data_IF_286591616384
#
_entry.id   IF_286591616384
#
_cell.length_a   1.000
_cell.length_b   1.000
_cell.length_c   1.000
_cell.angle_alpha   90.00
_cell.angle_beta   90.00
_cell.angle_gamma   90.00
#
_symmetry.space_group_name_H-M   'P 1'
#
loop_
_entity.id
_entity.type
_entity.pdbx_description
1 polymer ?
#
# COMPACT_ATOMS: atom_id res chain seq x y z
N UNK A 1 32.42 -0.69 -38.76
CA UNK A 1 32.18 -2.07 -37.93
C UNK A 1 32.93 -2.71 -39.31
N UNK A 2 32.73 -2.95 -40.13
CA UNK A 2 32.70 -4.05 -40.96
C UNK A 2 34.59 -4.90 -41.20
N UNK A 3 35.41 -3.86 -40.84
CA UNK A 3 36.77 -4.22 -40.55
C UNK A 3 36.85 -5.18 -39.45
N UNK A 4 36.72 -4.62 -38.17
CA UNK A 4 36.26 -5.95 -36.70
C UNK A 4 35.78 -6.72 -37.00
N UNK A 5 34.41 -6.96 -37.85
CA UNK A 5 33.73 -8.05 -37.94
C UNK A 5 34.58 -9.16 -38.87
N UNK A 6 35.72 -8.46 -39.73
CA UNK A 6 36.36 -9.57 -40.46
C UNK A 6 37.27 -9.72 -39.68
N UNK A 7 37.95 -8.46 -39.25
CA UNK A 7 39.29 -9.10 -38.14
C UNK A 7 38.89 -10.67 -37.21
N UNK A 8 37.47 -10.26 -36.74
CA UNK A 8 37.07 -11.29 -35.70
C UNK A 8 36.53 -12.53 -36.36
N UNK A 9 36.50 -12.72 -37.55
CA UNK A 9 35.79 -13.96 -38.69
C UNK A 9 37.86 -14.77 -39.02
N UNK A 10 38.26 -13.81 -39.25
CA UNK A 10 39.80 -14.09 -39.02
C UNK A 10 40.40 -14.71 -37.64
N UNK A 11 39.94 -14.41 -37.15
CA UNK A 11 40.52 -14.91 -35.47
C UNK A 11 40.06 -15.78 -35.09
N UNK A 12 38.74 -16.47 -35.37
CA UNK A 12 37.92 -17.71 -35.07
C UNK A 12 38.59 -18.77 -36.30
N UNK A 13 38.68 -18.54 -37.74
CA UNK A 13 39.60 -19.52 -38.51
C UNK A 13 40.55 -19.41 -38.02
N UNK A 14 41.31 -18.68 -37.49
CA UNK A 14 42.89 -19.48 -36.85
C UNK A 14 42.83 -19.84 -35.63
N UNK A 15 42.23 -19.76 -35.15
CA UNK A 15 41.65 -20.38 -33.68
C UNK A 15 41.06 -22.01 -33.40
N UNK A 16 39.99 -21.96 -34.91
CA UNK A 16 39.36 -23.51 -35.31
C UNK A 16 40.78 -24.12 -35.73
N UNK A 17 41.79 -23.64 -36.93
CA UNK A 17 42.45 -24.33 -37.18
C UNK A 17 43.38 -24.77 -36.68
N UNK A 18 44.06 -24.04 -35.43
CA UNK A 18 45.08 -24.35 -34.00
C UNK A 18 44.36 -25.19 -33.18
N UNK A 19 42.82 -25.30 -32.54
CA UNK A 19 42.57 -26.56 -32.11
C UNK A 19 42.46 -27.49 -33.32
N UNK A 20 42.29 -27.71 -34.61
CA UNK A 20 42.36 -28.73 -35.15
C UNK A 20 44.03 -29.38 -35.50
N UNK A 21 44.60 -28.49 -35.26
CA UNK A 21 46.42 -28.89 -35.32
C UNK A 21 46.59 -29.83 -34.26
N UNK A 22 46.10 -29.42 -33.12
CA UNK A 22 46.46 -29.41 -31.53
C UNK A 22 45.51 -30.96 -31.36
N UNK A 23 44.35 -30.94 -31.81
CA UNK A 23 43.83 -32.24 -31.72
C UNK A 23 44.74 -33.24 -32.77
N UNK A 24 44.92 -33.00 -34.04
CA UNK A 24 45.71 -34.41 -34.66
C UNK A 24 46.82 -34.59 -34.03
N UNK A 25 47.93 -33.28 -33.46
CA UNK A 25 49.08 -34.03 -33.04
C UNK A 25 48.91 -34.90 -31.81
N UNK A 26 47.80 -34.37 -30.90
CA UNK A 26 47.62 -35.71 -29.89
C UNK A 26 47.13 -36.61 -30.28
N UNK A 27 46.38 -36.91 -31.56
CA UNK A 27 45.85 -38.38 -31.83
C UNK A 27 47.21 -39.17 -32.54
N UNK A 28 48.07 -38.33 -33.05
CA UNK A 28 49.45 -38.84 -33.88
C UNK A 28 49.99 -39.17 -32.88
N UNK A 29 50.44 -38.71 -31.90
CA UNK A 29 51.16 -38.97 -30.29
C UNK A 29 50.84 -39.90 -29.36
N UNK A 30 49.19 -39.86 -29.19
CA UNK A 30 48.60 -41.25 -29.19
C UNK A 30 48.92 -43.01 -29.54
N UNK A 31 48.85 -42.28 -31.14
CA UNK A 31 49.23 -43.66 -31.71
C UNK A 31 50.03 -44.00 -32.07
N UNK A 32 51.51 -43.41 -31.77
CA UNK A 32 52.99 -43.71 -31.64
C UNK A 32 53.00 -44.31 -30.57
N UNK A 33 52.40 -43.60 -29.01
CA UNK A 33 52.92 -44.38 -27.98
C UNK A 33 51.81 -46.04 -27.53
N UNK A 34 50.88 -45.70 -28.51
CA UNK A 34 50.23 -46.99 -28.58
C UNK A 34 51.06 -48.34 -29.52
N UNK A 35 51.46 -47.86 -30.43
CA UNK A 35 52.66 -48.73 -31.77
C UNK A 35 53.60 -48.56 -30.65
N UNK A 36 54.29 -47.92 -29.70
CA UNK A 36 55.24 -48.25 -28.77
C UNK A 36 55.16 -48.80 -28.12
N UNK A 37 53.95 -49.00 -27.14
CA UNK A 37 53.41 -49.88 -26.49
C UNK A 37 52.99 -51.62 -26.87
N UNK A 38 53.02 -51.62 -27.99
CA UNK A 38 52.73 -53.17 -28.87
C UNK A 38 54.15 -53.86 -29.15
N UNK A 39 55.02 -53.01 -29.26
CA UNK A 39 56.30 -53.38 -29.80
C UNK A 39 57.45 -53.37 -29.27
N UNK A 40 56.95 -54.11 -27.84
CA UNK A 40 58.27 -53.93 -26.80
C UNK A 40 57.19 -55.92 -26.02
N UNK A 41 56.74 -56.51 -26.96
CA UNK A 41 56.24 -58.00 -26.16
C UNK A 41 56.57 -58.99 -27.33
N UNK A 42 58.12 -59.30 -27.21
CA UNK A 42 58.58 -60.14 -28.13
C UNK A 42 58.65 -61.33 -27.47
N UNK A 43 57.75 -62.09 -27.28
CA UNK A 43 57.48 -63.44 -26.11
C UNK A 43 58.05 -64.25 -25.99
N UNK A 44 59.49 -64.30 -26.56
CA UNK A 44 60.38 -65.89 -26.13
C UNK A 44 61.68 -65.59 -25.44
N UNK A 45 62.70 -64.39 -25.26
CA UNK A 45 63.86 -63.89 -24.84
C UNK A 45 63.84 -63.68 -23.90
N UNK A 46 63.00 -62.92 -22.90
CA UNK A 46 62.79 -62.44 -21.75
C UNK A 46 62.35 -62.82 -20.63
N UNK A 47 62.96 -64.60 -20.32
CA UNK A 47 62.94 -64.37 -18.92
C UNK A 47 63.98 -63.41 -18.24
N UNK A 48 63.41 -62.54 -17.88
CA UNK A 48 63.78 -60.93 -17.98
C UNK A 48 64.95 -61.56 -16.52
N UNK A 49 65.59 -61.29 -16.32
CA UNK A 49 66.78 -61.00 -14.46
C UNK A 49 66.22 -61.23 -13.35
N UNK A 50 64.59 -60.62 -13.44
CA UNK A 50 64.15 -60.44 -12.12
C UNK A 50 62.92 -61.70 -12.13
N UNK A 51 63.17 -62.55 -13.17
CA UNK A 51 62.17 -63.98 -13.37
C UNK A 51 63.51 -65.00 -12.57
N UNK A 52 64.56 -64.51 -12.92
CA UNK A 52 65.67 -65.26 -13.15
C UNK A 52 66.08 -66.01 -11.23
N UNK A 53 65.78 -64.62 -10.29
CA UNK A 53 65.85 -64.54 -8.87
C UNK A 53 64.49 -64.97 -7.96
N UNK A 54 63.30 -64.61 -9.09
CA UNK A 54 61.50 -65.47 -8.75
C UNK A 54 62.10 -66.88 -8.54
N UNK A 55 62.65 -67.63 -10.49
CA UNK A 55 62.36 -69.02 -10.30
C UNK A 55 63.47 -69.37 -8.86
N UNK A 56 64.38 -69.26 -8.54
CA UNK A 56 65.38 -69.53 -7.50
C UNK A 56 64.32 -69.77 -6.68
N UNK A 57 64.01 -68.80 -6.02
CA UNK A 57 63.11 -68.61 -4.48
C UNK A 57 61.89 -70.08 -5.00
N UNK A 58 61.01 -69.97 -5.84
CA UNK A 58 60.70 -71.16 -6.21
C UNK A 58 60.82 -71.99 -6.09
N UNK A 59 62.23 -72.35 -7.13
CA UNK A 59 62.85 -73.81 -6.75
C UNK A 59 63.05 -73.62 -5.07
N UNK A 60 63.76 -72.89 -4.15
CA UNK A 60 63.81 -73.64 -3.03
C UNK A 60 62.63 -74.08 -2.13
N UNK A 61 61.39 -73.48 -2.68
CA UNK A 61 60.50 -73.80 -1.91
C UNK A 61 59.13 -75.05 -2.67
N UNK A 62 59.44 -75.40 -3.86
CA UNK A 62 58.77 -76.06 -4.86
C UNK A 62 59.47 -77.80 -4.22
N UNK A 63 58.68 -78.56 -4.00
CA UNK A 63 58.93 -79.97 -3.93
C UNK A 63 57.79 -81.06 -5.03
N UNK A 64 58.36 -81.22 -5.88
CA UNK A 64 57.89 -81.78 -7.25
C UNK A 64 56.95 -83.22 -6.41
N UNK A 65 57.72 -83.87 -5.51
CA UNK A 65 57.27 -85.11 -4.92
C UNK A 65 55.41 -84.86 -4.41
N UNK A 66 55.57 -83.96 -4.18
CA UNK A 66 54.13 -83.65 -3.27
C UNK A 66 52.89 -83.07 -4.41
N UNK A 67 53.82 -83.22 -5.77
CA UNK A 67 53.00 -82.69 -7.01
C UNK A 67 52.94 -83.59 -7.91
N UNK A 68 52.73 -84.83 -7.38
CA UNK A 68 52.99 -86.28 -8.21
C UNK A 68 51.75 -86.67 -9.32
N UNK A 69 50.79 -86.46 -8.49
CA UNK A 69 49.24 -87.02 -8.64
C UNK A 69 48.77 -85.44 -9.56
N UNK A 70 49.05 -84.48 -9.54
CA UNK A 70 48.71 -83.26 -10.41
C UNK A 70 49.48 -83.58 -11.33
N UNK A 71 50.71 -83.60 -11.11
CA UNK A 71 51.45 -83.86 -12.86
C UNK A 71 50.69 -85.13 -13.56
N UNK A 72 50.14 -85.83 -13.12
CA UNK A 72 49.55 -87.24 -13.55
C UNK A 72 48.12 -86.77 -14.28
N UNK A 73 47.08 -86.09 -13.54
CA UNK A 73 46.25 -84.88 -13.69
C UNK A 73 46.59 -84.28 -14.91
N UNK A 74 47.46 -83.13 -14.92
CA UNK A 74 47.69 -82.32 -16.02
C UNK A 74 47.89 -83.20 -17.43
N UNK A 75 49.10 -84.28 -17.42
CA UNK A 75 49.05 -85.00 -18.62
C UNK A 75 47.55 -85.99 -18.89
N UNK A 76 46.75 -86.32 -17.70
CA UNK A 76 45.63 -86.99 -18.90
C UNK A 76 44.65 -85.94 -19.27
N UNK A 77 44.86 -84.62 -19.06
CA UNK A 77 44.05 -83.52 -19.41
C UNK A 77 44.51 -82.58 -20.26
N UNK A 78 45.71 -82.45 -20.15
CA UNK A 78 45.97 -81.45 -21.37
C UNK A 78 46.89 -82.47 -22.22
N UNK A 79 46.56 -82.26 -23.65
CA UNK A 79 47.28 -83.68 -24.33
C UNK A 79 48.51 -83.03 -25.12
N UNK A 80 48.71 -81.39 -25.33
CA UNK A 80 49.29 -80.94 -25.74
C UNK A 80 50.77 -80.52 -25.07
N UNK A 81 50.58 -80.46 -23.28
CA UNK A 81 51.48 -80.62 -22.24
C UNK A 81 52.09 -82.00 -22.37
N UNK A 82 51.19 -83.20 -22.30
CA UNK A 82 51.63 -84.40 -22.61
C UNK A 82 52.69 -84.47 -23.99
N UNK A 83 51.97 -84.34 -24.78
CA UNK A 83 53.05 -84.13 -26.06
C UNK A 83 54.17 -83.41 -26.09
N UNK A 84 54.38 -82.16 -25.30
CA UNK A 84 55.53 -81.40 -25.17
C UNK A 84 56.58 -82.00 -24.17
N UNK A 85 55.93 -82.79 -23.51
CA UNK A 85 56.47 -83.50 -22.03
C UNK A 85 57.23 -84.44 -22.91
N UNK A 86 56.65 -85.54 -23.65
CA UNK A 86 57.50 -86.31 -24.68
C UNK A 86 58.29 -86.34 -25.69
N UNK A 87 58.17 -85.54 -26.03
CA UNK A 87 59.26 -84.58 -26.81
C UNK A 87 60.22 -84.00 -26.23
N UNK A 88 60.51 -83.63 -24.89
CA UNK A 88 61.31 -82.52 -24.09
C UNK A 88 61.98 -83.93 -23.60
N UNK A 89 61.14 -85.10 -22.57
CA UNK A 89 62.05 -85.34 -21.44
C UNK A 89 62.17 -86.99 -21.85
N UNK A 90 62.93 -87.34 -21.76
CA UNK A 90 64.63 -86.92 -21.48
C UNK A 90 65.59 -85.89 -22.00
N UNK A 91 65.30 -85.58 -23.32
CA UNK A 91 66.34 -85.87 -24.51
C UNK A 91 66.93 -84.38 -23.94
N UNK A 92 66.08 -83.24 -24.00
CA UNK A 92 66.47 -81.76 -23.50
C UNK A 92 66.09 -81.47 -22.03
N UNK A 93 65.66 -81.41 -21.56
CA UNK A 93 65.31 -81.45 -20.02
C UNK A 93 65.47 -82.86 -19.18
N UNK A 94 65.47 -82.07 -17.73
CA UNK A 94 65.66 -83.23 -17.04
C UNK A 94 63.83 -83.75 -16.45
N UNK A 95 63.33 -84.64 -15.85
CA UNK A 95 61.92 -84.58 -15.74
C UNK A 95 61.44 -83.20 -14.76
N UNK A 96 62.36 -83.66 -13.64
CA UNK A 96 62.09 -82.11 -12.42
C UNK A 96 62.40 -80.81 -12.98
N UNK A 97 63.37 -80.61 -13.70
CA UNK A 97 63.44 -79.50 -14.41
C UNK A 97 62.32 -78.89 -15.33
N UNK A 98 61.80 -79.77 -16.23
CA UNK A 98 60.76 -79.55 -17.00
C UNK A 98 59.22 -78.84 -15.94
N UNK A 99 59.09 -79.90 -14.64
CA UNK A 99 58.03 -79.40 -14.28
C UNK A 99 57.93 -78.29 -13.11
N UNK A 100 59.13 -78.42 -12.60
CA UNK A 100 59.71 -77.13 -12.38
C UNK A 100 59.72 -75.36 -12.82
N UNK A 101 59.91 -75.96 -14.24
CA UNK A 101 59.65 -74.52 -15.17
C UNK A 101 58.37 -74.75 -15.34
N UNK A 102 57.29 -75.46 -15.42
CA UNK A 102 55.94 -75.68 -15.74
C UNK A 102 55.16 -74.83 -14.69
N UNK A 103 55.31 -75.65 -13.12
CA UNK A 103 54.55 -75.10 -12.63
C UNK A 103 55.13 -73.49 -12.03
N UNK A 104 56.39 -73.13 -12.17
CA UNK A 104 56.91 -71.51 -12.11
C UNK A 104 56.49 -70.86 -13.07
N UNK A 105 56.11 -70.92 -14.44
CA UNK A 105 55.06 -70.56 -15.43
C UNK A 105 53.65 -70.40 -15.24
N UNK A 106 52.97 -71.44 -14.45
CA UNK A 106 51.72 -71.39 -14.04
C UNK A 106 51.27 -70.80 -12.95
N UNK A 107 52.50 -70.37 -11.99
CA UNK A 107 52.68 -69.58 -10.71
C UNK A 107 52.45 -67.70 -11.24
N UNK A 108 53.34 -67.44 -11.74
CA UNK A 108 53.61 -66.21 -12.78
C UNK A 108 52.20 -65.63 -13.26
N UNK A 109 52.00 -66.55 -14.15
CA UNK A 109 50.51 -66.40 -14.69
C UNK A 109 49.29 -66.26 -13.71
N UNK A 110 49.32 -66.76 -12.56
CA UNK A 110 48.32 -66.32 -11.43
C UNK A 110 48.53 -65.19 -10.45
N UNK A 111 49.90 -65.05 -10.32
CA UNK A 111 50.06 -63.75 -9.69
C UNK A 111 49.93 -62.47 -10.76
N UNK A 112 50.00 -62.49 -12.04
CA UNK A 112 50.14 -61.72 -13.12
C UNK A 112 48.66 -61.19 -13.32
N UNK A 113 47.33 -62.28 -13.24
CA UNK A 113 45.80 -62.65 -13.26
C UNK A 113 44.95 -62.38 -11.70
N UNK A 114 45.81 -62.45 -10.86
CA UNK A 114 45.64 -61.72 -9.79
C UNK A 114 45.84 -59.97 -9.38
N UNK A 115 47.07 -59.67 -9.69
CA UNK A 115 47.40 -58.54 -10.16
C UNK A 115 47.00 -57.18 -10.55
N UNK A 116 46.14 -58.72 -11.91
CA UNK A 116 45.55 -57.53 -13.17
C UNK A 116 44.11 -57.43 -12.21
N UNK A 117 43.34 -58.69 -11.43
CA UNK A 117 42.15 -58.29 -10.94
C UNK A 117 42.16 -57.09 -10.16
N UNK A 118 43.15 -57.06 -9.26
CA UNK A 118 43.21 -55.84 -8.29
C UNK A 118 43.23 -54.56 -8.52
N UNK A 119 44.08 -54.57 -10.46
CA UNK A 119 44.10 -53.18 -11.12
C UNK A 119 42.84 -53.08 -11.45
N UNK A 120 41.86 -54.18 -11.80
CA UNK A 120 40.59 -53.97 -12.38
C UNK A 120 40.07 -53.28 -11.49
N UNK A 121 39.17 -54.10 -9.92
CA UNK A 121 38.79 -53.70 -8.92
C UNK A 121 39.47 -52.45 -8.71
N UNK A 122 40.34 -52.08 -8.35
CA UNK A 122 40.80 -50.77 -8.40
C UNK A 122 40.48 -49.87 -9.05
N UNK A 123 40.34 -50.00 -10.50
CA UNK A 123 39.33 -48.94 -11.23
C UNK A 123 38.08 -48.76 -11.50
N UNK A 124 37.43 -50.29 -10.76
CA UNK A 124 35.66 -50.19 -10.35
C UNK A 124 35.29 -49.30 -9.51
N UNK A 125 36.46 -49.50 -8.23
CA UNK A 125 35.82 -48.79 -7.22
C UNK A 125 36.40 -46.93 -7.33
N UNK A 126 37.31 -46.79 -8.13
CA UNK A 126 37.43 -45.09 -8.71
C UNK A 126 36.34 -45.36 -9.28
N UNK A 127 35.38 -46.02 -10.30
CA UNK A 127 34.30 -45.29 -11.14
C UNK A 127 33.10 -45.40 -9.86
N UNK A 128 33.11 -45.85 -9.19
CA UNK A 128 32.10 -45.95 -8.02
C UNK A 128 32.18 -44.34 -7.33
N UNK A 129 33.26 -44.72 -6.94
CA UNK A 129 33.72 -42.91 -6.35
C UNK A 129 33.17 -41.84 -7.14
N UNK A 130 33.67 -41.92 -8.50
CA UNK A 130 33.51 -40.55 -9.46
C UNK A 130 31.99 -40.74 -9.82
N UNK A 131 31.07 -41.81 -9.96
CA UNK A 131 29.75 -41.50 -9.88
C UNK A 131 28.99 -40.98 -8.75
N UNK A 132 28.99 -41.41 -7.48
CA UNK A 132 28.88 -41.05 -6.37
C UNK A 132 28.87 -39.66 -6.09
N UNK A 133 30.42 -38.59 -6.44
CA UNK A 133 30.46 -37.57 -6.49
C UNK A 133 29.78 -36.66 -7.51
N UNK A 134 29.43 -37.46 -8.54
CA UNK A 134 28.57 -36.70 -9.60
C UNK A 134 27.08 -36.42 -9.02
N UNK A 135 27.21 -37.83 -8.46
CA UNK A 135 25.34 -37.78 -7.83
C UNK A 135 24.99 -36.41 -6.99
N UNK A 136 26.12 -36.59 -6.06
CA UNK A 136 26.31 -35.94 -4.70
C UNK A 136 26.75 -34.27 -5.16
N UNK A 137 27.01 -33.60 -6.28
CA UNK A 137 27.02 -32.75 -6.75
C UNK A 137 25.80 -32.41 -7.21
N UNK A 138 25.30 -33.33 -8.79
CA UNK A 138 24.04 -33.37 -9.03
C UNK A 138 22.38 -32.86 -7.58
N UNK A 139 22.44 -33.52 -6.29
CA UNK A 139 21.90 -33.43 -5.30
C UNK A 139 21.96 -31.88 -4.77
N UNK A 140 23.28 -31.71 -4.91
CA UNK A 140 23.69 -30.09 -3.70
C UNK A 140 23.33 -29.14 -4.97
N UNK A 141 23.34 -29.26 -6.41
CA UNK A 141 22.92 -28.65 -7.47
C UNK A 141 21.15 -28.26 -7.16
N UNK A 142 20.58 -29.69 -7.56
CA UNK A 142 19.34 -29.81 -6.99
C UNK A 142 18.18 -28.88 -6.15
N UNK A 143 19.05 -29.19 -4.56
CA UNK A 143 18.89 -28.62 -3.22
C UNK A 143 19.04 -26.86 -3.73
N UNK A 144 20.86 -26.36 -4.07
CA UNK A 144 20.35 -25.14 -4.31
C UNK A 144 19.32 -24.30 -5.23
N UNK A 145 19.12 -25.08 -6.54
CA UNK A 145 18.24 -24.69 -7.10
C UNK A 145 16.78 -24.31 -6.39
N UNK A 146 16.46 -25.67 -5.77
CA UNK A 146 15.25 -25.32 -5.13
C UNK A 146 15.10 -24.23 -3.43
N UNK A 147 16.20 -24.23 -3.31
CA UNK A 147 16.44 -23.22 -2.32
C UNK A 147 16.45 -21.59 -2.87
N UNK A 148 17.10 -21.34 -4.28
CA UNK A 148 16.47 -20.40 -4.71
C UNK A 148 15.09 -20.10 -5.23
N UNK A 149 14.41 -21.04 -5.18
CA UNK A 149 13.15 -20.63 -5.66
C UNK A 149 12.35 -20.73 -4.36
N UNK A 150 12.64 -21.23 -3.32
CA UNK A 150 12.12 -21.15 -2.19
C UNK A 150 12.42 -19.38 -1.73
N UNK A 151 13.45 -18.77 -1.79
CA UNK A 151 13.65 -16.96 -1.87
C UNK A 151 13.23 -16.42 -2.20
N UNK A 152 12.72 -16.67 -3.41
CA UNK A 152 12.22 -15.96 -5.14
C UNK A 152 10.81 -15.86 -4.22
N UNK A 153 9.68 -17.29 -3.87
CA UNK A 153 8.64 -17.34 -3.49
C UNK A 153 8.74 -16.23 -2.50
N UNK A 154 9.40 -16.21 -1.25
CA UNK A 154 9.45 -15.49 -0.10
C UNK A 154 9.82 -14.33 -0.78
N UNK A 155 9.88 -13.46 -1.15
CA UNK A 155 10.14 -12.06 -2.23
C UNK A 155 9.33 -12.01 -2.68
N UNK A 156 8.45 -12.45 -3.52
CA UNK A 156 6.82 -12.28 -4.20
C UNK A 156 5.82 -12.06 -3.28
N UNK A 157 5.90 -12.87 -2.52
CA UNK A 157 4.93 -13.05 -0.77
C UNK A 157 5.43 -11.54 -0.06
N UNK A 158 6.90 -10.89 -0.05
CA UNK A 158 7.16 -9.67 0.77
C UNK A 158 6.31 -8.64 -0.32
N UNK A 159 6.78 -8.79 -1.76
CA UNK A 159 6.57 -7.36 -2.74
C UNK A 159 4.91 -7.88 -2.40
N UNK A 160 4.02 -8.73 -2.85
CA UNK A 160 2.83 -8.92 -2.53
C UNK A 160 1.97 -8.36 -1.09
N UNK A 161 2.59 -8.25 0.11
CA UNK A 161 2.10 -7.61 1.17
C UNK A 161 2.45 -6.14 1.04
N UNK A 162 3.92 -5.64 0.94
CA UNK A 162 4.07 -4.22 0.18
C UNK A 162 2.85 -3.66 -0.44
N UNK A 163 2.38 -4.25 -1.61
CA UNK A 163 1.55 -3.71 -2.70
C UNK A 163 0.26 -3.73 -1.97
N UNK A 164 -0.43 -4.76 -1.11
CA UNK A 164 -1.39 -4.56 -0.20
C UNK A 164 -1.81 -3.35 0.63
N UNK A 165 -0.52 -3.27 1.35
CA UNK A 165 -0.30 -2.56 2.12
C UNK A 165 -0.64 -0.79 1.19
N UNK A 166 0.06 -1.05 -0.13
CA UNK A 166 0.54 0.52 -0.43
C UNK A 166 -0.90 0.66 -1.26
N UNK A 167 -2.00 -0.16 -1.24
CA UNK A 167 -3.58 -0.22 -2.16
C UNK A 167 -4.09 0.12 -0.57
N UNK A 168 -3.82 -0.26 0.12
CA UNK A 168 -4.53 0.48 1.75
C UNK A 168 -4.32 1.71 1.62
N UNK A 169 -2.64 1.93 1.86
CA UNK A 169 -2.92 3.37 2.20
C UNK A 169 -3.65 4.40 0.93
N UNK A 170 -3.35 4.30 -0.65
CA UNK A 170 -4.22 4.60 -1.09
C UNK A 170 -5.39 5.07 -1.14
N UNK A 171 -6.45 3.80 -0.82
CA UNK A 171 -8.03 4.39 -0.41
C UNK A 171 -8.05 4.71 0.84
N UNK A 172 -7.40 4.78 1.50
CA UNK A 172 -7.65 5.62 3.12
C UNK A 172 -7.36 7.17 2.70
N UNK A 173 -6.47 7.46 1.67
CA UNK A 173 -6.21 8.62 1.06
C UNK A 173 -7.05 9.08 -0.15
N UNK A 174 -7.93 8.25 -0.92
CA UNK A 174 -9.03 8.33 -1.57
C UNK A 174 -10.32 9.04 -0.63
N UNK A 175 -10.74 8.29 0.19
CA UNK A 175 -11.39 8.15 1.09
C UNK A 175 -11.36 9.76 2.20
N UNK A 176 -9.77 9.81 2.68
CA UNK A 176 -9.75 11.31 3.66
C UNK A 176 -9.96 12.67 2.66
N UNK A 177 -9.44 12.63 1.16
CA UNK A 177 -9.87 13.07 -0.04
C UNK A 177 -11.27 13.73 -0.35
N UNK A 178 -11.93 12.61 -0.15
CA UNK A 178 -13.45 12.49 -0.34
C UNK A 178 -14.48 13.44 0.75
N UNK A 179 -13.71 13.42 1.65
CA UNK A 179 -14.13 14.04 3.20
C UNK A 179 -14.23 15.11 3.10
N UNK A 180 -12.71 15.49 2.65
CA UNK A 180 -12.25 17.00 2.65
C UNK A 180 -12.80 18.12 2.00
N UNK A 181 -13.29 17.43 0.73
CA UNK A 181 -13.89 17.92 -0.97
C UNK A 181 -15.55 17.79 -0.09
N UNK A 182 -16.02 16.91 1.10
CA UNK A 182 -17.44 16.92 1.20
C UNK A 182 -17.68 18.10 2.13
N UNK A 183 -16.69 18.20 3.27
CA UNK A 183 -16.60 19.94 4.45
C UNK A 183 -16.50 20.98 3.54
N UNK A 184 -15.68 21.02 2.60
CA UNK A 184 -15.66 22.46 1.75
C UNK A 184 -16.51 22.30 0.97
N UNK A 185 -17.82 21.53 0.32
CA UNK A 185 -19.20 21.80 -0.06
C UNK A 185 -19.72 21.96 0.97
N UNK A 186 -20.06 21.57 2.21
CA UNK A 186 -21.03 22.15 3.21
C UNK A 186 -20.55 23.40 3.97
N UNK A 187 -18.84 23.95 4.09
CA UNK A 187 -18.76 25.10 4.29
C UNK A 187 -19.13 26.06 2.80
N UNK A 188 -19.34 25.76 1.76
CA UNK A 188 -19.47 26.81 0.69
C UNK A 188 -20.99 26.93 0.99
N UNK A 189 -22.43 25.56 0.97
CA UNK A 189 -23.46 25.94 1.20
C UNK A 189 -23.58 26.34 2.19
N UNK A 190 -23.09 26.36 3.29
CA UNK A 190 -23.30 27.48 4.60
C UNK A 190 -23.07 28.71 4.27
N UNK A 191 -22.00 29.11 3.62
CA UNK A 191 -21.51 30.48 3.36
C UNK A 191 -22.95 31.06 2.30
N UNK A 192 -23.00 30.47 1.22
CA UNK A 192 -24.24 31.00 0.18
C UNK A 192 -25.67 31.02 0.97
N UNK A 193 -26.29 30.27 1.69
CA UNK A 193 -27.14 30.19 2.69
C UNK A 193 -27.29 31.01 3.94
N UNK A 194 -25.82 32.29 4.06
CA UNK A 194 -25.54 33.16 4.97
C UNK A 194 -25.72 34.26 3.92
N UNK A 195 -24.90 34.31 2.53
CA UNK A 195 -25.52 35.09 1.92
C UNK A 195 -26.61 35.93 1.35
N UNK A 196 -27.42 34.43 0.78
CA UNK A 196 -28.87 34.60 1.01
C UNK A 196 -29.79 35.41 2.21
N UNK A 197 -29.78 34.56 3.04
CA UNK A 197 -29.97 35.57 4.50
C UNK A 197 -29.53 37.05 4.80
N UNK A 198 -28.19 37.59 3.93
CA UNK A 198 -28.22 39.01 4.13
C UNK A 198 -28.84 39.48 3.35
N UNK A 199 -28.69 38.80 1.98
CA UNK A 199 -29.36 40.06 0.54
C UNK A 199 -31.15 39.65 0.91
N UNK A 200 -31.63 38.75 1.75
CA UNK A 200 -32.87 38.91 2.28
C UNK A 200 -33.22 39.84 3.22
N UNK A 201 -32.55 39.91 4.52
CA UNK A 201 -32.26 41.18 5.43
C UNK A 201 -32.33 42.27 4.66
N UNK A 202 -31.33 42.26 3.94
CA UNK A 202 -31.75 43.76 3.18
C UNK A 202 -32.67 44.28 2.22
N UNK A 203 -33.14 43.33 1.75
CA UNK A 203 -34.09 43.78 1.07
C UNK A 203 -35.66 44.27 1.89
N UNK A 204 -35.59 43.58 3.17
CA UNK A 204 -36.63 43.95 4.19
C UNK A 204 -36.24 45.09 4.70
N UNK A 205 -35.03 45.49 4.80
CA UNK A 205 -35.11 46.87 5.68
C UNK A 205 -35.25 47.76 4.49
N UNK A 206 -35.09 47.72 3.14
CA UNK A 206 -35.00 48.69 1.63
C UNK A 206 -36.80 48.49 1.69
N UNK A 207 -37.35 47.54 1.85
CA UNK A 207 -38.60 47.65 1.82
C UNK A 207 -39.35 48.41 3.46
N UNK A 208 -38.92 48.28 4.28
CA UNK A 208 -38.84 48.93 5.43
C UNK A 208 -39.03 50.13 5.10
N UNK A 209 -38.07 50.18 4.72
CA UNK A 209 -37.46 51.98 4.51
C UNK A 209 -38.48 52.53 3.15
N UNK A 210 -39.06 51.81 2.42
CA UNK A 210 -39.78 52.60 1.00
C UNK A 210 -41.52 52.65 1.94
N UNK A 211 -42.04 51.65 2.84
CA UNK A 211 -42.92 51.99 3.11
C UNK A 211 -43.27 52.69 4.49
N UNK A 212 -41.70 53.32 4.87
CA UNK A 212 -41.98 54.10 6.04
C UNK A 212 -41.52 55.63 4.87
N UNK A 213 -40.89 55.66 4.23
CA UNK A 213 -40.95 56.91 3.11
C UNK A 213 -42.28 57.15 2.62
N UNK A 214 -43.41 55.89 2.30
CA UNK A 214 -44.61 56.10 1.40
C UNK A 214 -45.65 56.50 2.84
N UNK A 215 -45.15 56.50 3.89
CA UNK A 215 -46.33 56.66 4.63
C UNK A 215 -45.77 57.91 5.76
N UNK A 216 -44.76 58.41 5.77
CA UNK A 216 -44.16 59.88 5.81
C UNK A 216 -44.60 60.80 4.13
N UNK A 217 -44.54 60.41 3.89
CA UNK A 217 -45.41 61.28 2.12
C UNK A 217 -46.50 61.97 2.72
N UNK A 218 -47.44 60.20 2.71
CA UNK A 218 -48.58 60.56 2.82
C UNK A 218 -49.00 61.36 4.33
N UNK A 219 -48.38 61.17 5.43
CA UNK A 219 -48.71 62.13 6.49
C UNK A 219 -48.20 63.91 5.99
N UNK A 220 -47.30 63.66 4.92
CA UNK A 220 -46.77 64.85 4.70
C UNK A 220 -47.69 65.83 3.29
N UNK A 221 -48.74 64.77 2.86
CA UNK A 221 -49.44 65.21 1.92
C UNK A 221 -51.01 65.86 2.80
N UNK A 222 -51.01 65.14 3.80
CA UNK A 222 -52.44 64.94 4.94
C UNK A 222 -51.99 66.72 5.59
N UNK A 223 -50.63 66.76 6.02
CA UNK A 223 -50.75 68.21 6.87
C UNK A 223 -50.48 69.05 5.23
N UNK A 224 -50.07 68.92 4.37
CA UNK A 224 -49.96 70.17 3.27
C UNK A 224 -51.84 70.36 3.11
N UNK A 225 -52.51 69.15 2.85
CA UNK A 225 -53.62 69.59 2.47
C UNK A 225 -54.64 69.70 3.95
N UNK A 226 -54.48 69.87 5.39
CA UNK A 226 -55.18 70.47 6.07
C UNK A 226 -54.47 72.23 6.45
N UNK A 227 -53.28 72.14 6.08
CA UNK A 227 -52.77 73.33 6.03
C UNK A 227 -53.77 74.68 5.16
N UNK A 228 -53.93 73.58 3.76
CA UNK A 228 -54.57 74.66 2.04
C UNK A 228 -55.89 74.37 2.70
N UNK A 229 -56.56 73.31 3.58
CA UNK A 229 -57.69 73.47 3.68
C UNK A 229 -58.10 74.14 4.79
N UNK A 230 -57.19 74.07 5.82
CA UNK A 230 -57.49 75.75 6.98
C UNK A 230 -57.20 77.04 6.66
N UNK A 231 -56.37 77.40 5.45
CA UNK A 231 -55.95 78.64 4.76
C UNK A 231 -56.90 79.09 3.52
N UNK A 232 -57.69 78.11 3.07
CA UNK A 232 -58.96 78.52 2.35
C UNK A 232 -59.79 78.58 2.92
N UNK A 233 -60.71 78.23 4.60
CA UNK A 233 -61.29 78.54 5.52
C UNK A 233 -61.20 79.86 5.99
N UNK A 234 -59.65 80.08 6.48
CA UNK A 234 -59.40 81.61 6.71
C UNK A 234 -59.78 82.33 5.46
N UNK A 235 -59.55 82.12 4.60
CA UNK A 235 -59.65 83.10 3.26
C UNK A 235 -61.02 83.07 2.68
N UNK A 236 -61.62 82.08 3.34
CA UNK A 236 -63.41 81.96 2.88
C UNK A 236 -64.19 83.52 4.16
N UNK A 237 -63.46 83.12 5.46
CA UNK A 237 -64.06 83.88 6.42
C UNK A 237 -63.61 85.22 6.39
N UNK A 238 -62.11 85.50 5.88
CA UNK A 238 -61.67 87.03 5.57
C UNK A 238 -62.36 87.47 4.64
N UNK A 239 -62.71 86.56 3.67
CA UNK A 239 -63.60 87.52 2.49
C UNK A 239 -65.01 87.59 2.62
N UNK A 240 -66.05 86.58 4.14
CA UNK A 240 -67.28 86.91 4.44
C UNK A 240 -66.90 88.16 5.24
N UNK A 241 -65.74 88.15 6.33
CA UNK A 241 -65.85 89.45 6.97
C UNK A 241 -65.37 90.55 6.28
N UNK A 242 -64.10 90.77 5.37
CA UNK A 242 -64.41 91.67 4.38
C UNK A 242 -65.84 92.19 3.33
N UNK A 243 -66.30 91.58 2.82
CA UNK A 243 -67.88 91.39 2.21
C UNK A 243 -68.87 92.21 3.31
N UNK A 244 -68.89 92.17 5.26
CA UNK A 244 -69.68 92.23 5.86
C UNK A 244 -68.78 93.98 6.39
N UNK A 245 -67.92 93.80 6.71
CA UNK A 245 -67.44 95.48 6.69
C UNK A 245 -67.59 96.91 5.47
N UNK A 246 -67.52 95.81 4.20
CA UNK A 246 -68.34 96.56 3.09
C UNK A 246 -69.71 96.89 3.04
N UNK A 247 -70.73 96.37 3.68
CA UNK A 247 -71.63 96.56 3.64
C UNK A 247 -72.32 97.83 4.50
N UNK A 248 -72.69 98.93 4.18
CA UNK A 248 -72.75 99.63 5.08
C UNK A 248 -74.36 99.62 6.36
N UNK A 249 -73.83 98.89 7.47
CA UNK A 249 -74.66 98.71 8.33
C UNK A 249 -74.67 99.97 9.35
N UNK A 250 -75.33 100.55 10.21
CA UNK A 250 -75.46 101.21 11.16
C UNK A 250 -75.18 100.47 12.66
N UNK A 251 -74.95 98.93 12.78
CA UNK A 251 -74.69 98.15 14.09
C UNK A 251 -73.05 98.62 14.54
N UNK A 252 -72.71 98.21 15.33
CA UNK A 252 -71.36 97.69 15.87
C UNK A 252 -70.20 97.02 15.01
N UNK A 253 -69.17 97.44 15.08
CA UNK A 253 -68.05 96.63 13.99
C UNK A 253 -68.17 94.78 14.91
N UNK A 254 -68.39 93.78 13.96
CA UNK A 254 -68.49 92.89 13.78
C UNK A 254 -66.87 92.39 14.46
N UNK A 255 -66.94 91.47 15.43
CA UNK A 255 -65.42 91.18 16.03
C UNK A 255 -64.70 90.84 14.75
N UNK A 256 -63.30 90.89 14.68
CA UNK A 256 -62.54 90.24 13.76
C UNK A 256 -61.91 88.60 13.76
N UNK A 257 -61.47 87.62 12.66
CA UNK A 257 -61.02 86.98 12.82
C UNK A 257 -59.91 86.62 13.58
N UNK A 258 -59.68 85.71 14.18
CA UNK A 258 -57.84 86.11 14.66
C UNK A 258 -57.01 86.12 14.15
N UNK A 259 -56.77 86.03 12.47
CA UNK A 259 -56.07 85.74 12.08
C UNK A 259 -55.98 87.02 11.50
N UNK A 260 -57.01 88.14 11.42
CA UNK A 260 -57.24 89.26 11.12
C UNK A 260 -56.30 90.02 12.20
N UNK A 261 -55.55 91.00 12.13
CA UNK A 261 -55.22 91.70 13.26
C UNK A 261 -56.07 93.12 13.84
N UNK A 262 -56.61 92.65 14.94
CA UNK A 262 -57.70 93.51 15.33
C UNK A 262 -57.21 95.16 14.95
N UNK A 263 -56.30 95.25 14.79
CA UNK A 263 -55.27 96.65 14.32
C UNK A 263 -55.69 97.00 13.09
N UNK A 264 -55.81 95.81 11.87
CA UNK A 264 -55.56 95.61 10.58
C UNK A 264 -57.10 96.15 10.27
N UNK A 265 -57.88 95.36 11.22
CA UNK A 265 -59.50 95.40 10.91
C UNK A 265 -59.82 96.50 11.69
N UNK A 266 -59.65 97.23 12.30
CA UNK A 266 -59.94 98.19 12.94
C UNK A 266 -59.52 99.60 12.09
N UNK A 267 -58.24 99.52 11.52
CA UNK A 267 -57.43 100.43 10.33
C UNK A 267 -58.15 100.56 8.95
N UNK A 268 -59.07 99.17 9.07
CA UNK A 268 -59.73 99.71 7.34
C UNK A 268 -61.36 100.03 8.01
N UNK A 269 -61.78 99.36 8.81
CA UNK A 269 -62.97 100.67 9.68
C UNK A 269 -62.52 101.92 10.14
N UNK A 270 -61.46 101.89 10.72
CA UNK A 270 -60.88 103.10 10.89
C UNK A 270 -59.97 103.87 9.74
N UNK A 271 -60.11 103.94 8.57
CA UNK A 271 -59.76 104.14 7.86
C UNK A 271 -60.80 105.06 7.21
N UNK A 272 -62.01 104.05 7.22
CA UNK A 272 -63.60 104.32 7.25
C UNK A 272 -63.96 105.43 8.13
N UNK A 273 -62.91 105.28 9.44
CA UNK A 273 -63.18 106.58 10.28
C UNK A 273 -62.11 107.06 10.80
N UNK A 274 -60.72 106.73 10.63
CA UNK A 274 -59.51 108.09 10.72
C UNK A 274 -58.67 107.16 12.07
N UNK A 275 -57.26 106.79 10.87
CA UNK A 275 -55.99 107.07 10.90
C UNK A 275 -55.82 107.55 12.72
N UNK A 276 -55.06 106.54 13.59
CA UNK A 276 -53.47 106.82 14.01
C UNK A 276 -52.74 105.51 14.96
N UNK A 277 -51.98 104.91 14.50
CA UNK A 277 -50.27 104.81 15.78
C UNK A 277 -50.53 103.78 16.66
N UNK A 278 -49.58 102.90 17.10
CA UNK A 278 -49.78 102.21 18.23
C UNK A 278 -48.70 102.47 19.25
N UNK A 279 -47.31 101.77 19.72
CA UNK A 279 -46.96 100.27 19.95
C UNK A 279 -46.74 100.07 21.16
N UNK A 280 -46.16 98.57 21.57
CA UNK A 280 -44.99 97.82 22.10
C UNK A 280 -45.08 97.72 24.09
N UNK A 281 -44.56 96.62 25.22
CA UNK A 281 -43.86 95.59 24.66
C UNK A 281 -43.23 95.28 26.16
N UNK A 282 -43.29 93.66 26.16
CA UNK A 282 -42.25 93.31 27.20
C UNK A 282 -42.53 92.60 27.89
N UNK A 283 -41.63 91.91 29.34
CA UNK A 283 -41.44 90.48 30.01
C UNK A 283 -41.25 90.34 30.83
N UNK A 284 -40.74 88.82 30.89
CA UNK A 284 -40.12 88.65 32.07
C UNK A 284 -39.46 87.36 32.31
N UNK A 285 -38.09 86.85 33.25
CA UNK A 285 -37.66 84.90 33.53
C UNK A 285 -37.58 85.29 35.07
N UNK A 286 -37.25 84.14 35.51
CA UNK A 286 -36.62 83.28 36.55
C UNK A 286 -37.36 81.93 37.17
N UNK A 287 -36.27 80.96 36.86
CA UNK A 287 -36.62 79.87 38.01
C UNK A 287 -34.98 78.51 37.23
N UNK A 288 -34.11 79.18 36.98
CA UNK A 288 -33.24 78.04 36.65
C UNK A 288 -32.09 77.17 37.74
N UNK A 289 -32.60 77.91 38.91
CA UNK A 289 -31.22 77.38 39.89
C UNK A 289 -31.66 75.77 40.84
N UNK A 290 -32.66 75.77 40.63
CA UNK A 290 -33.60 74.40 40.89
C UNK A 290 -33.73 73.18 40.16
N UNK A 291 -33.85 73.31 38.83
CA UNK A 291 -33.86 72.18 38.03
C UNK A 291 -32.06 71.75 38.05
N UNK A 292 -31.26 72.47 38.10
CA UNK A 292 -30.08 71.93 38.17
C UNK A 292 -29.54 70.53 39.02
N UNK A 293 -29.92 70.77 40.28
CA UNK A 293 -29.79 69.70 41.33
C UNK A 293 -30.62 68.62 41.50
N UNK A 294 -31.99 68.94 40.45
CA UNK A 294 -32.78 67.91 40.33
C UNK A 294 -32.34 66.83 39.16
N UNK A 295 -31.60 67.66 38.21
CA UNK A 295 -31.41 67.34 36.90
C UNK A 295 -29.92 66.08 37.29
N UNK A 296 -28.93 66.94 38.46
CA UNK A 296 -28.11 66.07 38.97
C UNK A 296 -28.36 64.58 39.84
N UNK A 297 -29.29 64.54 40.15
CA UNK A 297 -30.12 63.57 41.20
C UNK A 297 -30.74 62.25 40.48
N UNK A 298 -31.18 62.74 39.34
CA UNK A 298 -31.60 61.85 38.29
C UNK A 298 -30.39 61.42 37.11
N UNK A 299 -29.76 62.13 37.02
CA UNK A 299 -28.74 61.46 36.19
C UNK A 299 -27.66 60.24 37.00
N UNK A 300 -27.69 60.38 38.44
CA UNK A 300 -27.42 59.61 39.57
C UNK A 300 -28.24 58.26 39.46
N UNK A 301 -29.49 58.53 39.60
CA UNK A 301 -30.28 57.26 39.71
C UNK A 301 -30.47 56.74 38.60
N UNK A 302 -30.45 57.40 37.28
CA UNK A 302 -30.01 56.81 35.50
C UNK A 302 -29.23 56.00 36.14
N UNK A 303 -27.60 56.48 36.44
CA UNK A 303 -26.81 55.93 36.55
C UNK A 303 -26.55 54.11 37.68
N UNK A 304 -26.94 54.58 38.56
CA UNK A 304 -27.54 53.36 39.04
C UNK A 304 -28.09 52.22 38.77
N UNK A 305 -29.35 52.52 38.07
CA UNK A 305 -30.21 52.00 37.24
C UNK A 305 -29.50 51.08 36.49
N UNK A 306 -28.81 51.86 35.07
CA UNK A 306 -28.23 50.98 34.44
C UNK A 306 -27.44 49.94 34.80
N UNK A 307 -26.43 50.19 35.62
CA UNK A 307 -25.43 49.44 36.52
C UNK A 307 -26.37 48.27 36.80
N UNK A 308 -27.75 48.53 37.58
CA UNK A 308 -28.44 47.39 37.98
C UNK A 308 -28.98 46.59 36.48
N UNK A 309 -29.55 46.97 36.20
CA UNK A 309 -29.75 46.69 34.54
C UNK A 309 -28.48 45.41 34.01
N UNK A 310 -27.39 46.19 33.78
CA UNK A 310 -26.40 45.48 33.52
C UNK A 310 -25.71 44.51 34.11
N UNK A 311 -25.89 44.57 35.49
CA UNK A 311 -26.00 43.10 36.52
C UNK A 311 -26.93 42.07 36.27
N UNK A 312 -28.14 42.05 36.16
CA UNK A 312 -29.06 41.62 35.75
C UNK A 312 -28.56 40.71 34.33
N UNK A 313 -28.26 41.74 33.65
CA UNK A 313 -28.01 40.90 32.35
C UNK A 313 -26.61 39.80 32.01
N UNK A 314 -25.84 40.26 33.08
CA UNK A 314 -24.84 39.34 33.15
C UNK A 314 -25.10 38.09 34.19
N UNK A 315 -26.45 38.09 34.90
CA UNK A 315 -26.70 37.11 35.20
C UNK A 315 -27.80 35.96 34.56
N UNK A 316 -28.80 36.59 33.40
CA UNK A 316 -28.68 36.14 32.58
C UNK A 316 -27.79 35.28 31.16
N UNK A 317 -26.70 35.80 31.27
CA UNK A 317 -25.59 35.32 30.28
C UNK A 317 -25.41 34.23 31.31
N UNK A 318 -25.02 34.41 32.24
CA UNK A 318 -24.30 33.42 33.06
C UNK A 318 -25.34 31.99 32.97
N UNK A 319 -26.57 31.99 33.09
CA UNK A 319 -27.40 30.93 32.56
C UNK A 319 -27.73 30.57 31.65
N UNK A 320 -27.05 31.14 30.65
CA UNK A 320 -27.00 31.07 29.33
C UNK A 320 -25.50 30.41 28.78
N UNK A 321 -24.81 30.27 29.75
CA UNK A 321 -23.58 30.04 29.89
C UNK A 321 -23.45 28.57 30.45
N UNK A 322 -24.17 28.37 31.36
CA UNK A 322 -24.56 27.36 32.21
C UNK A 322 -25.60 26.10 31.11
N UNK A 323 -26.32 26.42 30.43
CA UNK A 323 -27.59 26.17 29.30
C UNK A 323 -26.67 25.17 28.69
N UNK A 324 -25.79 26.25 28.15
CA UNK A 324 -24.70 25.82 26.47
C UNK A 324 -23.62 24.67 27.17
N UNK A 325 -23.07 25.17 28.36
CA UNK A 325 -22.25 24.18 28.70
C UNK A 325 -23.42 22.14 29.35
N UNK A 326 -24.29 22.75 29.89
CA UNK A 326 -24.85 21.16 29.87
C UNK A 326 -25.47 20.76 28.76
N UNK A 327 -25.72 21.62 28.01
CA UNK A 327 -26.02 21.04 26.88
C UNK A 327 -24.68 20.13 25.50
N UNK A 328 -23.84 21.32 25.64
CA UNK A 328 -22.37 20.56 25.31
C UNK A 328 -21.71 18.91 26.00
N UNK A 329 -21.48 19.16 27.34
CA UNK A 329 -21.64 17.97 27.94
C UNK A 329 -22.74 16.72 27.29
N UNK A 330 -23.89 17.04 27.50
CA UNK A 330 -24.93 16.18 26.82
C UNK A 330 -24.63 15.65 25.28
N UNK A 331 -24.13 16.70 24.35
CA UNK A 331 -24.28 15.78 23.21
C UNK A 331 -22.39 15.21 23.16
N UNK A 332 -21.42 15.62 23.71
CA UNK A 332 -20.42 15.15 24.25
C UNK A 332 -20.32 13.54 24.96
N UNK A 333 -21.24 13.35 25.86
CA UNK A 333 -22.33 12.02 26.29
C UNK A 333 -23.03 10.90 25.43
N UNK A 334 -23.81 11.50 24.60
CA UNK A 334 -23.62 10.81 22.97
C UNK A 334 -23.34 11.13 22.46
N UNK A 335 -22.45 11.52 21.99
CA UNK A 335 -20.70 11.01 21.12
C UNK A 335 -19.87 9.70 21.55
N UNK A 336 -19.59 10.32 23.23
CA UNK A 336 -18.70 9.11 23.44
C UNK A 336 -19.24 7.94 23.69
N UNK A 337 -20.79 7.53 23.67
CA UNK A 337 -21.52 6.85 23.82
C UNK A 337 -21.85 6.04 22.54
N UNK A 338 -21.89 6.94 20.91
CA UNK A 338 -22.10 6.43 20.00
C UNK A 338 -20.92 5.86 19.84
N UNK A 339 -19.49 6.51 19.43
CA UNK A 339 -18.28 5.82 19.67
C UNK A 339 -17.99 4.34 20.12
N UNK A 340 -18.44 4.00 21.68
CA UNK A 340 -18.66 3.41 22.53
C UNK A 340 -18.88 2.23 21.58
N UNK A 341 -20.49 2.73 21.27
CA UNK A 341 -21.33 1.49 20.41
C UNK A 341 -20.38 0.99 18.69
N UNK A 342 -20.22 1.97 18.26
CA UNK A 342 -19.67 1.42 17.16
C UNK A 342 -18.26 0.89 16.73
N UNK A 343 -17.33 0.99 17.83
CA UNK A 343 -16.24 0.00 18.78
C UNK A 343 -16.34 -1.45 19.05
N UNK A 344 -17.73 -1.28 19.22
CA UNK A 344 -18.34 -2.37 20.19
C UNK A 344 -18.72 -3.81 18.88
N UNK A 345 -19.72 -2.68 18.13
CA UNK A 345 -19.96 -3.07 16.67
C UNK A 345 -18.70 -3.77 15.65
N UNK A 346 -17.98 -3.46 15.59
CA UNK A 346 -16.75 -3.57 14.95
C UNK A 346 -15.94 -4.77 15.83
N UNK A 347 -15.98 -4.71 16.75
CA UNK A 347 -15.23 -5.86 17.54
C UNK A 347 -16.21 -7.28 17.23
N UNK A 348 -17.44 -7.03 16.94
CA UNK A 348 -18.08 -8.15 16.74
C UNK A 348 -17.89 -8.36 15.32
N UNK A 349 -17.90 -7.53 14.55
CA UNK A 349 -17.58 -7.72 13.32
C UNK A 349 -16.75 -8.56 12.42
N UNK A 350 -15.69 -8.45 13.89
CA UNK A 350 -14.16 -8.53 13.55
C UNK A 350 -13.93 -10.56 13.88
N UNK A 351 -14.93 -10.41 15.42
CA UNK A 351 -15.25 -11.51 15.86
C UNK A 351 -15.58 -12.44 14.69
N UNK A 352 -17.02 -12.26 14.16
CA UNK A 352 -17.48 -13.13 12.89
C UNK A 352 -16.61 -13.33 11.85
N UNK A 353 -16.24 -12.24 11.32
CA UNK A 353 -15.30 -12.45 10.16
C UNK A 353 -14.11 -13.94 10.74
N UNK A 354 -13.36 -13.40 11.37
CA UNK A 354 -12.17 -14.42 11.85
C UNK A 354 -13.15 -15.98 12.19
N UNK A 355 -14.22 -16.13 13.04
CA UNK A 355 -14.62 -17.10 12.62
C UNK A 355 -15.39 -18.11 11.31
N UNK A 356 -15.79 -16.88 10.51
CA UNK A 356 -16.20 -17.35 9.31
C UNK A 356 -14.90 -17.77 8.21
N UNK A 357 -13.64 -16.89 8.44
CA UNK A 357 -12.43 -17.27 7.93
C UNK A 357 -11.64 -18.97 8.27
N UNK A 358 -11.86 -18.95 9.34
CA UNK A 358 -11.71 -19.92 10.12
C UNK A 358 -12.20 -21.30 9.98
N UNK A 359 -13.84 -21.47 9.58
CA UNK A 359 -14.35 -22.13 9.19
C UNK A 359 -13.94 -22.53 7.74
N UNK A 360 -14.17 -21.74 6.98
CA UNK A 360 -13.53 -21.95 5.69
C UNK A 360 -12.06 -22.29 5.54
N UNK A 361 -11.44 -22.04 6.25
CA UNK A 361 -10.10 -22.43 6.26
C UNK A 361 -10.17 -23.75 6.07
N UNK A 362 -10.72 -24.51 7.88
CA UNK A 362 -11.05 -25.81 7.86
C UNK A 362 -11.47 -26.41 6.91
N UNK A 363 -12.33 -26.01 6.18
CA UNK A 363 -13.35 -26.75 5.10
C UNK A 363 -12.42 -27.20 4.11
N UNK A 364 -11.57 -25.88 3.41
CA UNK A 364 -10.26 -26.03 2.65
C UNK A 364 -9.33 -27.03 2.62
N UNK A 365 -8.91 -27.06 3.53
CA UNK A 365 -7.99 -27.96 4.50
C UNK A 365 -8.21 -29.38 4.85
N UNK A 366 -9.13 -29.91 5.11
CA UNK A 366 -10.47 -30.88 4.79
C UNK A 366 -10.59 -31.66 3.32
N UNK A 367 -10.85 -30.61 2.70
CA UNK A 367 -11.12 -31.28 1.28
C UNK A 367 -9.40 -31.38 0.57
N UNK A 368 -8.45 -30.48 1.26
CA UNK A 368 -7.47 -30.86 0.46
C UNK A 368 -6.61 -32.50 1.00
N UNK A 369 -7.24 -32.60 2.16
CA UNK A 369 -6.55 -33.86 3.40
C UNK A 369 -7.43 -35.18 2.40
N UNK A 370 -8.79 -34.67 1.92
CA UNK A 370 -9.30 -36.08 1.66
C UNK A 370 -9.11 -36.20 0.25
N UNK A 371 -8.66 -35.17 -0.73
CA UNK A 371 -7.92 -35.22 -1.95
C UNK A 371 -6.38 -35.59 -1.95
N UNK A 372 -5.79 -35.87 -0.63
CA UNK A 372 -4.32 -36.68 -1.03
C UNK A 372 -5.06 -37.82 -0.60
N UNK A 373 -6.05 -38.11 0.47
CA UNK A 373 -6.31 -39.56 0.54
C UNK A 373 -6.37 -40.66 -0.61
N UNK A 374 -7.48 -39.87 -1.08
CA UNK A 374 -7.83 -40.42 -2.86
C UNK A 374 -6.87 -40.93 -3.65
N UNK A 375 -5.37 -40.37 -3.47
CA UNK A 375 -4.28 -40.01 -4.51
C UNK A 375 -3.27 -41.47 -3.59
N UNK A 376 -3.58 -41.27 -2.76
CA UNK A 376 -2.62 -42.18 -1.80
C UNK A 376 -3.33 -43.89 -1.91
N UNK A 377 -4.92 -44.06 -1.85
CA UNK A 377 -5.45 -44.98 -2.10
C UNK A 377 -4.96 -45.50 -3.41
N UNK A 378 -5.24 -44.48 -4.54
CA UNK A 378 -4.87 -44.61 -6.43
C UNK A 378 -3.55 -45.39 -5.99
N UNK A 379 -2.29 -45.01 -5.66
CA UNK A 379 -1.08 -45.54 -5.37
C UNK A 379 -0.80 -46.67 -5.04
N UNK A 380 -1.68 -46.82 -3.50
CA UNK A 380 -1.94 -48.17 -3.46
C UNK A 380 -2.73 -49.27 -4.39
N UNK A 381 -3.65 -49.34 -5.10
CA UNK A 381 -4.10 -49.53 -6.06
C UNK A 381 -3.58 -50.33 -7.10
N UNK A 382 -2.73 -49.00 -7.34
CA UNK A 382 -1.36 -48.76 -8.66
C UNK A 382 -0.80 -49.99 -8.35
N UNK A 383 -0.01 -50.12 -6.87
CA UNK A 383 1.42 -50.61 -6.49
C UNK A 383 0.52 -52.22 -6.69
N UNK A 384 -0.26 -52.52 -5.69
CA UNK A 384 -0.83 -54.07 -5.47
C UNK A 384 -1.24 -54.56 -7.08
N UNK A 385 -1.60 -53.98 -7.82
CA UNK A 385 -1.76 -54.44 -9.44
C UNK A 385 -0.74 -54.42 -10.17
N UNK A 386 0.32 -53.54 -9.70
CA UNK A 386 1.99 -54.17 -10.66
C UNK A 386 2.31 -55.51 -9.88
N UNK A 387 2.34 -55.78 -8.17
CA UNK A 387 2.63 -56.57 -7.51
C UNK A 387 2.00 -58.22 -8.20
N UNK A 388 0.72 -57.66 -8.70
CA UNK A 388 0.12 -59.02 -8.70
C UNK A 388 0.49 -59.70 -10.44
N UNK A 389 0.82 -58.56 -11.25
CA UNK A 389 1.36 -59.07 -12.38
C UNK A 389 2.78 -59.18 -12.35
N UNK A 390 3.90 -59.08 -11.25
CA UNK A 390 4.88 -59.39 -11.20
C UNK A 390 5.69 -61.08 -10.28
N UNK A 391 3.81 -61.42 -10.06
CA UNK A 391 3.99 -63.35 -9.59
C UNK A 391 3.94 -64.32 -10.96
N UNK A 392 5.03 -64.65 -10.27
CA UNK A 392 5.22 -65.68 -11.39
C UNK A 392 4.31 -67.23 -11.67
#
# INVERSE_FOLDING_TARGET
MWIYQAAKQVQEKVQERATSIVAQVQDEAQLLLKTMSQAQTNPVDEIIFEELDDYKAFQEVFDLDLKTDDVASILQKDEFIADLHTALVPEQLAYKEFWTRYYFRQFLQLRQEEEQAKRDEERRVQLEKEREARELHLKEAAEASAQAERDRADQRAKEMDVQIWKDQVASLQEVIASLESADASNHQLLADDYETKLTQMTTQIDDARAVGYEEGIAESEQIVKSIRDSAQLELKEFEAYMLTLATPSNEAMPPPPLFVSTHLAQTIWALHATSRDGPSTSPVSQDDRLSSDVESLRRENDALKKVAESAQEGLKELDVWKARAVKMKKLKDETDAAAKKHDDELKAAIATAFEDGLSKGKAAMAFEIDALHAKLEQHQAEIAALTQKLAP
#
